data_IF_662581802431
#
_entry.id   IF_662581802431
#
_cell.length_a   1.000
_cell.length_b   1.000
_cell.length_c   1.000
_cell.angle_alpha   90.00
_cell.angle_beta   90.00
_cell.angle_gamma   90.00
#
_symmetry.space_group_name_H-M   'P 1'
#
loop_
_entity.id
_entity.type
_entity.pdbx_description
1 polymer ?
#
# COMPACT_ATOMS: atom_id res chain seq x y z
N UNK A 1 -0.76 -16.00 -4.75
CA UNK A 1 -1.32 -16.85 -6.02
C UNK A 1 -1.96 -16.30 -6.36
N UNK A 2 -3.31 -15.68 -5.68
CA UNK A 2 -4.97 -15.21 -6.87
C UNK A 2 -4.47 -13.71 -7.13
N UNK A 3 -4.13 -12.77 -6.43
CA UNK A 3 -4.09 -11.74 -6.90
C UNK A 3 -2.71 -11.34 -8.02
N UNK A 4 -1.76 -12.36 -7.80
CA UNK A 4 -0.63 -12.33 -9.21
C UNK A 4 -1.32 -12.60 -10.39
N UNK A 5 -2.40 -13.85 -10.24
CA UNK A 5 -2.99 -14.03 -11.37
C UNK A 5 -4.06 -13.15 -12.08
N UNK A 6 -4.71 -12.69 -10.64
CA UNK A 6 -5.38 -11.43 -11.63
C UNK A 6 -5.18 -9.97 -11.99
N UNK A 7 -3.37 -9.61 -11.62
CA UNK A 7 -3.16 -8.16 -11.85
C UNK A 7 -2.13 -8.95 -13.15
N UNK A 8 -1.63 -10.13 -13.19
CA UNK A 8 -1.19 -10.87 -14.58
C UNK A 8 -2.08 -10.31 -15.71
N UNK A 9 -3.17 -11.05 -15.70
CA UNK A 9 -4.30 -10.83 -16.81
C UNK A 9 -4.15 -9.23 -17.42
N UNK A 10 -4.61 -8.20 -16.23
CA UNK A 10 -4.41 -6.64 -16.36
C UNK A 10 -3.33 -6.13 -16.95
N UNK A 11 -1.67 -6.44 -16.53
CA UNK A 11 -0.77 -5.77 -16.70
C UNK A 11 -0.12 -5.65 -17.75
N UNK A 12 -0.54 -7.09 -18.58
CA UNK A 12 0.26 -7.18 -19.68
C UNK A 12 0.26 -6.45 -20.98
N UNK A 13 -1.39 -5.78 -21.26
CA UNK A 13 -1.29 -4.69 -22.22
C UNK A 13 -0.43 -3.25 -21.94
N UNK A 14 -0.45 -3.18 -21.15
CA UNK A 14 0.43 -1.92 -20.14
C UNK A 14 1.97 -1.64 -20.08
N UNK A 15 2.45 -2.86 -20.42
CA UNK A 15 4.15 -2.70 -20.10
C UNK A 15 4.68 -3.12 -18.65
N UNK A 16 3.65 -3.19 -17.65
CA UNK A 16 4.13 -2.67 -16.27
C UNK A 16 4.87 -4.34 -16.38
N UNK A 17 5.87 -4.41 -15.36
CA UNK A 17 6.86 -5.58 -15.41
C UNK A 17 6.81 -5.95 -13.85
N UNK A 18 6.23 -6.90 -13.90
CA UNK A 18 6.17 -8.03 -12.62
C UNK A 18 7.20 -8.98 -12.09
N UNK A 19 8.12 -8.40 -11.48
CA UNK A 19 9.43 -9.13 -11.46
C UNK A 19 9.22 -10.34 -10.32
N UNK A 20 9.19 -11.82 -10.37
CA UNK A 20 8.87 -12.50 -9.34
C UNK A 20 9.49 -13.05 -8.38
N UNK A 21 8.98 -13.38 -7.54
CA UNK A 21 9.68 -14.57 -6.32
C UNK A 21 8.67 -15.27 -5.97
N UNK A 22 8.55 -16.39 -5.82
CA UNK A 22 7.32 -17.68 -5.60
C UNK A 22 7.30 -17.67 -3.96
N UNK A 23 6.87 -17.49 -3.19
CA UNK A 23 6.73 -17.67 -1.91
C UNK A 23 5.63 -18.50 -1.21
N UNK A 24 5.95 -20.01 -1.06
CA UNK A 24 5.10 -21.09 -0.33
C UNK A 24 4.87 -20.97 0.98
N UNK A 25 4.12 -19.87 1.89
CA UNK A 25 4.26 -19.72 2.84
C UNK A 25 3.11 -20.78 2.99
N UNK A 26 2.92 -21.02 4.84
CA UNK A 26 1.42 -22.27 5.24
C UNK A 26 0.11 -21.63 4.34
N UNK A 27 0.00 -22.94 3.51
CA UNK A 27 -1.68 -23.25 3.53
C UNK A 27 -2.20 -22.49 4.11
N UNK A 28 -3.55 -21.65 4.10
CA UNK A 28 -4.48 -21.70 4.70
C UNK A 28 -5.37 -22.66 3.85
N UNK A 29 -6.01 -23.52 5.06
CA UNK A 29 -6.77 -24.84 4.90
C UNK A 29 -7.61 -24.58 3.66
N UNK A 30 -7.56 -25.30 2.38
CA UNK A 30 -8.59 -24.82 1.50
C UNK A 30 -9.86 -24.79 2.06
N UNK A 31 -10.93 -24.52 2.64
CA UNK A 31 -12.50 -24.59 2.63
C UNK A 31 -12.98 -25.45 1.03
N UNK A 32 -13.25 -26.10 1.02
CA UNK A 32 -13.67 -27.00 -0.37
C UNK A 32 -14.65 -26.77 0.11
N UNK A 33 -15.88 -25.60 -0.29
CA UNK A 33 -17.14 -25.14 -0.61
C UNK A 33 -17.31 -24.23 -1.75
N UNK A 34 -17.40 -24.96 -2.90
CA UNK A 34 -18.21 -24.74 -3.88
C UNK A 34 -19.90 -24.32 -3.97
N UNK A 35 -20.48 -23.96 -2.74
CA UNK A 35 -21.82 -23.43 -2.40
C UNK A 35 -22.18 -21.89 -2.26
N UNK A 36 -22.50 -21.77 -3.86
CA UNK A 36 -23.53 -20.59 -3.86
C UNK A 36 -23.31 -19.40 -3.76
N UNK A 37 -22.81 -18.44 -4.62
CA UNK A 37 -22.69 -17.07 -4.86
C UNK A 37 -23.96 -16.78 -4.86
N UNK A 38 -24.71 -16.53 -3.26
CA UNK A 38 -25.58 -15.49 -3.49
C UNK A 38 -25.05 -15.21 -1.72
N UNK A 39 -25.23 -13.30 -1.98
CA UNK A 39 -25.24 -13.04 -0.70
C UNK A 39 -26.53 -12.97 0.05
N UNK A 40 -26.22 -13.95 1.10
CA UNK A 40 -28.01 -13.17 1.92
C UNK A 40 -27.22 -11.45 2.83
N UNK A 41 -28.06 -10.65 2.14
CA UNK A 41 -27.53 -9.36 2.66
C UNK A 41 -27.92 -9.15 3.86
N UNK A 42 -27.65 -8.97 5.14
CA UNK A 42 -27.87 -8.44 5.95
C UNK A 42 -27.41 -6.97 5.38
N UNK A 43 -28.17 -5.74 5.80
CA UNK A 43 -28.23 -5.00 5.50
C UNK A 43 -28.07 -4.37 7.04
N UNK A 44 -26.59 -4.09 7.33
CA UNK A 44 -26.63 -3.16 8.78
C UNK A 44 -26.71 -2.22 8.84
N UNK A 45 -27.93 -1.51 9.78
CA UNK A 45 -28.24 -0.08 10.08
C UNK A 45 -27.20 1.02 9.05
N UNK A 46 -27.85 1.95 8.50
CA UNK A 46 -26.86 2.85 8.02
C UNK A 46 -26.41 3.77 9.33
N UNK A 47 -25.07 4.31 8.99
CA UNK A 47 -24.82 5.17 10.35
C UNK A 47 -24.68 6.42 9.64
N UNK A 48 -25.77 7.32 10.93
CA UNK A 48 -25.83 9.10 10.87
C UNK A 48 -24.82 9.53 10.13
N UNK A 49 -24.90 10.85 9.97
CA UNK A 49 -23.95 11.62 8.98
C UNK A 49 -22.48 11.71 10.26
N UNK A 50 -21.94 12.18 9.57
CA UNK A 50 -20.44 13.00 9.88
C UNK A 50 -19.46 13.27 11.26
N UNK A 51 -18.54 12.27 10.87
CA UNK A 51 -18.03 11.98 11.58
C UNK A 51 -16.64 11.19 11.46
N UNK A 52 -15.08 11.70 11.94
CA UNK A 52 -14.24 10.55 11.19
C UNK A 52 -14.37 9.87 12.89
N UNK A 53 -14.53 8.57 12.41
CA UNK A 53 -14.97 7.39 12.70
C UNK A 53 -13.79 6.44 12.88
N UNK A 54 -13.08 6.14 14.12
CA UNK A 54 -11.77 4.77 14.25
C UNK A 54 -12.39 3.74 13.67
N UNK A 55 -11.63 3.29 12.86
CA UNK A 55 -11.90 2.26 11.75
C UNK A 55 -11.34 1.25 11.39
N UNK A 56 -11.32 -0.25 12.18
CA UNK A 56 -10.34 -0.94 12.96
C UNK A 56 -10.43 -1.93 11.27
N UNK A 57 -9.22 -2.45 11.19
CA UNK A 57 -8.63 -3.18 10.22
C UNK A 57 -9.91 -4.79 9.96
N UNK A 58 -10.47 -4.84 10.74
CA UNK A 58 -11.47 -5.86 11.45
C UNK A 58 -13.37 -5.20 10.49
N UNK A 59 -12.85 -3.88 10.13
CA UNK A 59 -14.05 -3.36 9.89
C UNK A 59 -14.32 -3.28 8.32
N UNK A 60 -13.32 -4.16 7.74
CA UNK A 60 -13.24 -3.96 6.47
C UNK A 60 -13.50 -5.65 5.79
N UNK A 61 -14.73 -5.71 4.86
CA UNK A 61 -14.67 -7.21 4.42
C UNK A 61 -13.85 -8.07 3.90
N UNK A 62 -13.60 -9.40 4.15
CA UNK A 62 -12.53 -10.43 3.80
C UNK A 62 -12.16 -10.10 2.32
N UNK A 63 -12.98 -9.98 1.28
CA UNK A 63 -12.70 -9.78 0.23
C UNK A 63 -12.21 -8.12 -0.29
N UNK A 64 -11.20 -7.83 0.34
CA UNK A 64 -10.54 -6.45 0.48
C UNK A 64 -8.70 -6.90 -0.15
N UNK A 65 -8.40 -5.80 -1.36
CA UNK A 65 -7.34 -5.01 -1.95
C UNK A 65 -6.71 -4.13 -0.54
N UNK A 66 -5.63 -4.79 -0.18
CA UNK A 66 -5.12 -3.67 0.76
C UNK A 66 -3.61 -3.29 0.01
N UNK A 67 -3.64 -1.69 -0.27
CA UNK A 67 -2.57 -1.22 -1.42
C UNK A 67 -2.09 -0.15 -0.20
N UNK A 68 -0.26 -0.53 -0.02
CA UNK A 68 0.60 0.14 1.02
C UNK A 68 1.36 1.05 -0.16
N UNK A 69 1.14 2.63 -0.12
CA UNK A 69 2.62 3.30 -0.08
C UNK A 69 3.90 2.87 0.17
N UNK A 70 4.77 2.07 -0.90
CA UNK A 70 6.01 1.88 0.08
C UNK A 70 7.42 2.74 0.04
N UNK A 71 6.48 3.79 -0.76
CA UNK A 71 8.25 5.29 -0.32
C UNK A 71 7.35 5.72 0.46
N UNK A 72 6.45 6.14 0.85
CA UNK A 72 5.93 6.71 2.40
C UNK A 72 6.31 6.37 3.17
N UNK A 73 6.63 5.04 3.62
CA UNK A 73 6.63 3.86 4.59
C UNK A 73 8.26 4.30 4.37
N UNK A 74 8.70 4.07 3.32
CA UNK A 74 10.43 4.47 3.59
C UNK A 74 10.81 5.86 4.05
N UNK A 75 9.84 6.46 3.49
CA UNK A 75 10.57 8.18 3.65
C UNK A 75 10.15 8.45 5.31
N UNK A 76 8.72 7.56 5.93
CA UNK A 76 8.38 8.31 7.37
C UNK A 76 9.47 7.61 7.75
N UNK A 77 10.17 6.32 7.67
CA UNK A 77 10.74 5.41 8.76
C UNK A 77 12.25 6.10 8.30
N UNK A 78 12.75 7.04 7.47
CA UNK A 78 13.84 7.49 7.14
C UNK A 78 14.19 8.76 8.58
N UNK A 79 12.94 9.53 8.33
CA UNK A 79 13.12 10.89 8.62
C UNK A 79 12.04 10.75 10.24
N UNK A 80 12.11 9.34 11.20
CA UNK A 80 11.39 9.16 12.34
C UNK A 80 12.46 9.47 13.16
N UNK A 81 11.76 10.02 14.53
CA UNK A 81 12.48 10.36 15.62
C UNK A 81 13.45 9.17 16.37
N UNK A 82 14.54 9.10 16.14
CA UNK A 82 15.66 7.93 16.60
C UNK A 82 16.36 7.05 15.91
N UNK A 83 16.16 7.61 14.32
CA UNK A 83 16.68 7.16 13.51
C UNK A 83 18.70 6.70 14.02
N UNK A 84 18.77 5.35 14.54
CA UNK A 84 20.09 4.80 14.73
C UNK A 84 19.93 4.61 13.25
N UNK A 85 21.75 5.01 13.43
CA UNK A 85 22.41 4.43 11.80
C UNK A 85 22.72 2.87 11.99
N UNK A 86 22.12 2.32 10.74
CA UNK A 86 22.55 0.62 10.66
C UNK A 86 23.37 0.75 9.48
N UNK A 87 24.07 -0.21 9.27
CA UNK A 87 25.57 -0.15 7.80
C UNK A 87 24.95 -1.39 7.60
N UNK A 88 25.20 -1.77 6.11
CA UNK A 88 24.90 -2.94 5.72
C UNK A 88 26.53 -3.89 6.11
N UNK A 89 26.37 -4.89 5.51
CA UNK A 89 27.61 -5.52 5.45
C UNK A 89 29.13 -5.00 5.15
N UNK A 90 28.86 -4.16 4.29
CA UNK A 90 29.91 -3.01 3.64
C UNK A 90 30.14 -2.44 3.96
N UNK A 91 29.93 -1.98 5.61
CA UNK A 91 29.97 -0.72 6.27
C UNK A 91 29.78 0.75 5.61
N UNK A 92 29.15 1.09 4.70
CA UNK A 92 28.93 2.39 4.17
C UNK A 92 27.39 2.20 3.45
N UNK A 93 26.78 1.42 3.64
CA UNK A 93 25.57 1.46 3.00
C UNK A 93 24.13 1.72 3.82
N UNK A 94 23.75 2.81 4.07
CA UNK A 94 22.87 2.69 5.68
C UNK A 94 21.40 1.75 4.97
N UNK A 95 21.21 1.07 6.15
CA UNK A 95 19.81 0.31 6.13
C UNK A 95 18.88 0.44 7.05
N UNK A 96 18.88 1.60 7.78
CA UNK A 96 18.16 1.58 9.00
C UNK A 96 16.41 1.98 8.19
N UNK A 97 15.84 2.75 7.42
CA UNK A 97 15.06 3.04 6.47
C UNK A 97 14.21 1.80 6.40
N UNK A 98 14.60 0.76 5.68
CA UNK A 98 14.48 -0.60 5.17
C UNK A 98 14.30 -1.29 6.24
N UNK A 99 15.06 -1.03 7.20
CA UNK A 99 14.68 -2.34 8.41
C UNK A 99 13.49 -2.07 9.27
N UNK A 100 13.45 -0.65 9.48
CA UNK A 100 12.54 -0.09 10.08
C UNK A 100 10.41 -0.15 8.94
N UNK A 101 11.10 0.26 7.91
CA UNK A 101 9.81 -0.24 6.62
C UNK A 101 9.67 -1.62 7.01
N UNK A 102 10.67 -3.03 7.05
CA UNK A 102 10.24 -4.40 6.85
C UNK A 102 9.76 -4.56 8.08
N UNK A 103 10.51 -3.99 9.70
CA UNK A 103 9.34 -4.32 10.52
C UNK A 103 8.00 -3.79 10.34
N UNK A 104 7.62 -2.39 10.26
CA UNK A 104 6.07 -1.68 10.02
C UNK A 104 5.57 -3.12 8.65
N UNK A 105 5.92 -3.46 7.57
CA UNK A 105 5.00 -4.14 6.66
C UNK A 105 5.07 -5.73 7.20
N UNK A 106 5.93 -5.82 7.99
CA UNK A 106 5.69 -7.80 8.91
C UNK A 106 4.69 -7.20 9.81
N UNK A 107 4.08 -6.46 10.72
CA UNK A 107 3.47 -6.19 11.50
C UNK A 107 2.19 -5.90 10.71
N UNK A 108 2.18 -4.89 10.28
CA UNK A 108 0.68 -4.82 9.06
C UNK A 108 0.70 -6.67 8.40
N UNK A 109 1.53 -7.43 7.69
CA UNK A 109 1.05 -8.41 7.29
C UNK A 109 0.12 -9.51 9.11
N UNK A 110 0.94 -9.66 10.16
CA UNK A 110 0.74 -10.07 11.01
C UNK A 110 -0.70 -9.73 11.28
N UNK A 111 -0.78 -8.51 11.50
CA UNK A 111 -2.12 -8.03 12.35
C UNK A 111 -3.06 -7.87 11.35
N UNK A 112 -3.00 -7.84 10.38
CA UNK A 112 -4.10 -7.57 8.78
C UNK A 112 -4.53 -8.70 8.28
N UNK A 113 -3.49 -9.71 8.25
CA UNK A 113 -3.54 -10.54 7.73
C UNK A 113 -4.21 -10.51 6.12
N UNK A 114 -3.84 -9.98 5.32
CA UNK A 114 -4.31 -9.46 4.10
C UNK A 114 -4.28 -10.41 2.99
N UNK A 115 -5.91 -10.61 2.44
CA UNK A 115 -5.81 -11.80 1.12
C UNK A 115 -4.87 -11.44 -0.04
N UNK A 116 -5.22 -9.83 0.05
CA UNK A 116 -4.73 -9.29 -1.38
C UNK A 116 -3.95 -8.45 -0.88
N UNK A 117 -2.78 -7.83 -1.17
CA UNK A 117 -1.81 -7.35 -0.67
C UNK A 117 -1.15 -7.07 -1.89
N UNK A 118 -1.06 -5.59 -2.08
CA UNK A 118 0.01 -4.41 -3.28
C UNK A 118 0.96 -3.88 -2.22
N UNK A 119 2.19 -3.58 -2.69
CA UNK A 119 2.75 -2.48 -2.34
C UNK A 119 3.48 -1.09 -3.35
N UNK A 120 2.82 -0.04 -3.95
CA UNK A 120 3.43 0.84 -4.67
C UNK A 120 4.86 1.46 -4.40
N UNK A 121 5.52 1.68 -5.72
CA UNK A 121 6.80 2.48 -5.37
C UNK A 121 6.85 2.78 -6.36
N UNK A 122 7.55 4.69 -5.67
CA UNK A 122 8.27 5.26 -7.09
C UNK A 122 9.26 4.67 -7.57
N UNK A 123 9.11 5.26 -9.09
CA UNK A 123 10.75 4.76 -10.40
C UNK A 123 11.65 6.05 -9.91
N UNK A 124 10.85 7.12 -10.34
CA UNK A 124 11.98 8.19 -10.46
C UNK A 124 10.85 9.46 -10.41
N UNK A 125 10.98 10.46 -9.60
CA UNK A 125 10.89 11.77 -8.87
C UNK A 125 10.69 12.76 -10.27
N UNK A 126 11.94 13.01 -10.97
CA UNK A 126 12.17 13.71 -11.88
C UNK A 126 11.53 13.21 -13.36
N UNK A 127 11.14 12.33 -13.76
CA UNK A 127 10.76 11.72 -15.31
C UNK A 127 9.05 11.29 -15.67
N UNK A 128 8.42 11.94 -14.45
CA UNK A 128 6.85 11.77 -14.26
C UNK A 128 5.98 12.30 -15.61
N UNK A 129 5.19 12.18 -16.07
CA UNK A 129 4.47 13.04 -17.13
C UNK A 129 4.02 14.29 -16.33
N UNK A 130 3.61 14.32 -15.44
CA UNK A 130 2.89 15.44 -14.29
C UNK A 130 3.77 16.88 -14.59
N UNK A 131 5.72 16.28 -14.52
CA UNK A 131 6.64 17.15 -14.76
C UNK A 131 6.88 17.47 -16.38
N UNK A 132 6.46 16.54 -17.24
CA UNK A 132 6.63 16.91 -18.30
C UNK A 132 5.49 17.95 -18.96
N UNK A 133 4.21 17.99 -18.31
CA UNK A 133 3.12 18.52 -18.51
C UNK A 133 3.36 20.00 -17.82
N UNK A 134 3.92 20.34 -16.26
CA UNK A 134 4.51 21.41 -15.49
C UNK A 134 5.66 20.88 -14.96
N UNK A 135 6.11 21.98 -15.54
CA UNK A 135 7.86 21.55 -15.03
C UNK A 135 8.42 22.20 -14.02
N UNK A 136 7.45 23.24 -13.06
CA UNK A 136 7.34 23.76 -11.80
C UNK A 136 6.75 22.46 -11.29
N UNK A 137 5.88 21.50 -11.01
CA UNK A 137 4.98 20.74 -10.23
C UNK A 137 6.39 19.69 -9.46
N UNK A 138 6.18 20.17 -8.14
CA UNK A 138 6.80 19.42 -7.17
C UNK A 138 8.26 19.98 -7.08
N UNK A 139 8.82 21.03 -7.80
CA UNK A 139 10.02 21.62 -7.80
C UNK A 139 10.80 22.48 -6.77
N UNK A 140 9.63 22.74 -5.77
CA UNK A 140 10.23 23.47 -4.36
C UNK A 140 10.29 22.49 -3.35
N UNK A 141 9.67 20.65 -3.58
CA UNK A 141 10.49 20.11 -2.44
C UNK A 141 11.80 19.72 -2.49
N UNK A 142 12.60 19.81 -1.91
CA UNK A 142 13.97 19.38 -1.65
C UNK A 142 14.11 18.06 -2.51
N UNK A 143 15.61 17.95 -2.72
CA UNK A 143 15.83 16.52 -3.48
C UNK A 143 15.78 15.51 -2.24
N UNK A 144 15.92 14.48 -2.22
CA UNK A 144 15.78 13.60 -1.71
C UNK A 144 17.54 13.37 -1.07
N UNK A 145 17.62 12.63 0.21
CA UNK A 145 18.79 12.38 0.77
C UNK A 145 19.58 11.33 -0.30
N UNK A 146 20.69 11.24 -0.56
CA UNK A 146 21.73 10.28 -1.57
C UNK A 146 21.44 8.89 -0.61
N UNK A 147 21.73 9.16 0.25
CA UNK A 147 21.32 7.37 1.06
C UNK A 147 19.88 7.01 1.56
N UNK A 148 18.97 7.99 1.53
CA UNK A 148 17.31 7.21 1.32
C UNK A 148 17.15 6.38 -0.38
N UNK A 149 17.89 7.64 -1.18
CA UNK A 149 17.75 6.65 -2.95
C UNK A 149 18.49 5.91 -2.97
N UNK A 150 19.61 5.29 -2.06
CA UNK A 150 20.44 4.19 -1.99
C UNK A 150 19.15 3.10 -1.24
N UNK A 151 18.67 3.63 -0.61
CA UNK A 151 17.85 2.08 0.32
C UNK A 151 16.66 1.99 -0.24
N UNK A 152 15.52 3.09 -1.79
CA UNK A 152 14.83 2.49 -2.06
C UNK A 152 15.08 0.94 -2.78
N UNK A 153 16.13 0.85 -3.55
CA UNK A 153 15.76 -0.82 -4.19
C UNK A 153 16.02 -1.71 -3.39
N UNK A 154 16.68 -1.93 -2.30
CA UNK A 154 16.46 -2.91 -1.16
C UNK A 154 15.49 -2.33 -0.64
N UNK A 155 14.69 -1.70 -0.29
CA UNK A 155 13.19 -1.81 0.32
C UNK A 155 12.16 -2.55 -0.40
N UNK A 156 12.31 -2.17 -2.02
CA UNK A 156 11.78 -3.00 -2.93
C UNK A 156 12.10 -4.27 -3.11
N UNK A 157 13.46 -4.96 -2.82
CA UNK A 157 14.08 -5.82 -2.86
C UNK A 157 13.37 -6.96 -1.37
N UNK A 158 13.46 -6.02 -0.13
CA UNK A 158 12.87 -6.70 1.00
C UNK A 158 11.71 -7.15 1.20
N UNK A 159 10.44 -5.97 0.93
CA UNK A 159 9.19 -6.28 0.40
C UNK A 159 8.79 -7.68 -0.45
N UNK A 160 9.80 -7.27 -1.92
CA UNK A 160 9.69 -9.23 -2.39
C UNK A 160 10.00 -10.15 -1.21
N UNK A 161 10.68 -9.97 -0.78
CA UNK A 161 11.35 -11.03 0.22
C UNK A 161 10.28 -11.56 1.50
N UNK A 162 9.46 -10.51 1.71
CA UNK A 162 7.94 -10.54 2.79
C UNK A 162 7.22 -11.22 1.95
N UNK A 163 7.21 -12.07 0.75
CA UNK A 163 6.11 -12.42 0.00
C UNK A 163 5.19 -11.33 -0.94
N UNK A 164 5.50 -10.06 -0.84
CA UNK A 164 4.25 -9.01 -0.97
C UNK A 164 4.29 -8.86 -2.43
N UNK A 165 3.29 -8.36 -3.66
CA UNK A 165 3.46 -8.22 -4.62
C UNK A 165 3.84 -6.28 -4.79
N UNK A 166 4.98 -6.25 -5.38
CA UNK A 166 5.71 -5.04 -5.43
C UNK A 166 4.96 -4.30 -7.28
N UNK A 167 4.57 -2.87 -7.19
CA UNK A 167 4.35 -2.67 -8.37
C UNK A 167 5.06 -0.60 -8.45
N UNK A 168 5.36 -1.02 -9.16
CA UNK A 168 6.15 0.23 -9.84
C UNK A 168 6.17 0.72 -11.54
N UNK A 169 5.43 1.89 -11.60
CA UNK A 169 5.90 1.89 -13.61
C UNK A 169 6.95 3.47 -13.79
N UNK A 170 7.48 3.42 -14.61
CA UNK A 170 8.01 4.08 -15.33
C UNK A 170 7.48 5.28 -15.88
N UNK A 171 7.66 6.54 -15.70
CA UNK A 171 7.03 7.58 -15.89
C UNK A 171 5.61 7.93 -14.73
N UNK A 172 5.03 7.39 -13.92
CA UNK A 172 4.40 7.15 -13.11
C UNK A 172 4.71 7.57 -11.47
N UNK A 173 3.92 7.78 -11.05
CA UNK A 173 3.99 8.33 -9.34
C UNK A 173 3.26 6.95 -8.49
N UNK A 174 3.84 6.70 -7.58
CA UNK A 174 3.26 5.53 -6.42
C UNK A 174 1.78 5.91 -6.30
N UNK A 175 1.29 7.05 -6.47
CA UNK A 175 -0.27 7.27 -6.27
C UNK A 175 -1.07 7.37 -7.03
N UNK A 176 -0.54 7.49 -8.41
CA UNK A 176 -0.68 6.83 -9.53
C UNK A 176 -1.40 5.12 -9.61
N UNK A 177 -0.25 4.68 -9.54
CA UNK A 177 -0.72 3.11 -9.23
C UNK A 177 -1.05 2.56 -7.98
N UNK A 178 -1.70 3.77 -7.18
CA UNK A 178 -2.74 3.36 -6.00
C UNK A 178 -3.75 3.76 -6.54
N UNK A 179 -4.22 4.85 -7.26
CA UNK A 179 -5.39 4.85 -7.58
C UNK A 179 -5.93 3.79 -9.20
N UNK A 180 -4.92 3.25 -10.08
CA UNK A 180 -5.04 2.24 -10.96
C UNK A 180 -5.51 1.48 -9.87
N UNK A 181 -5.05 0.57 -9.19
CA UNK A 181 -5.31 -0.30 -8.47
C UNK A 181 -6.52 -0.03 -7.94
N UNK A 182 -7.28 0.88 -6.91
CA UNK A 182 -8.09 1.29 -6.25
C UNK A 182 -8.88 1.55 -7.54
N UNK A 183 -9.07 2.13 -8.58
CA UNK A 183 -9.93 2.19 -9.83
C UNK A 183 -10.54 0.36 -10.39
N UNK A 184 -9.54 -0.65 -10.29
CA UNK A 184 -9.44 -1.75 -10.92
C UNK A 184 -9.74 -2.74 -10.00
N UNK A 185 -9.67 -2.50 -8.57
CA UNK A 185 -10.26 -3.80 -7.43
C UNK A 185 -11.41 -3.15 -7.01
N UNK A 186 -11.91 -1.99 -7.22
CA UNK A 186 -13.53 -1.65 -7.16
C UNK A 186 -14.06 -2.33 -8.64
N UNK A 187 -13.83 -2.40 -9.41
CA UNK A 187 -14.62 -2.84 -10.71
C UNK A 187 -14.73 -4.75 -10.89
N UNK A 188 -13.90 -5.13 -9.77
CA UNK A 188 -14.15 -6.21 -9.97
C UNK A 188 -14.65 -6.69 -8.57
N UNK A 189 -15.41 -5.92 -8.00
CA UNK A 189 -15.95 -5.99 -6.89
C UNK A 189 -15.24 -6.18 -5.45
N UNK A 190 -14.20 -5.80 -5.40
CA UNK A 190 -13.39 -5.46 -4.28
C UNK A 190 -13.58 -4.38 -3.26
N UNK A 191 -13.59 -4.46 -2.17
CA UNK A 191 -13.27 -3.62 -1.34
C UNK A 191 -12.02 -3.23 -0.99
N UNK A 192 -11.29 -2.08 -1.10
CA UNK A 192 -9.94 -1.27 -1.37
C UNK A 192 -9.56 -0.41 -0.09
N UNK A 193 -8.50 -1.01 0.50
CA UNK A 193 -8.05 -0.20 1.09
C UNK A 193 -6.46 0.31 1.02
N UNK A 194 -6.37 2.30 0.83
CA UNK A 194 -5.47 2.43 0.67
C UNK A 194 -4.64 3.13 2.06
N UNK A 195 -2.95 2.74 1.77
CA UNK A 195 -2.66 3.13 3.10
C UNK A 195 -1.42 3.74 2.63
N UNK A 196 -1.77 5.00 3.00
CA UNK A 196 -0.75 6.36 2.95
C UNK A 196 -1.04 7.29 3.84
N UNK A 197 0.01 8.41 3.94
CA UNK A 197 -0.44 9.50 4.59
C UNK A 197 -0.77 10.89 3.76
N UNK A 198 -0.15 10.56 2.21
CA UNK A 198 -0.70 10.89 1.41
C UNK A 198 -2.51 11.67 1.24
N UNK A 199 -2.25 12.93 1.90
CA UNK A 199 -3.89 13.33 2.04
C UNK A 199 -4.59 13.60 0.64
N UNK A 200 -3.55 13.37 -0.65
CA UNK A 200 -4.16 13.30 -2.01
C UNK A 200 -4.54 12.05 -2.36
N UNK A 201 -4.55 11.37 -1.48
CA UNK A 201 -5.58 9.80 -1.43
C UNK A 201 -7.05 9.93 -1.43
N UNK A 202 -7.38 11.06 -0.47
CA UNK A 202 -8.62 11.31 -0.15
C UNK A 202 -9.30 11.30 -1.54
N UNK A 203 -8.83 12.44 -2.92
CA UNK A 203 -9.50 11.97 -3.85
C UNK A 203 -10.21 10.73 -4.25
N UNK A 204 -9.52 9.71 -3.80
CA UNK A 204 -10.00 8.79 -4.35
C UNK A 204 -10.83 7.93 -3.67
N UNK A 205 -11.60 8.14 -2.35
CA UNK A 205 -12.70 8.05 -1.66
C UNK A 205 -14.09 7.85 -1.99
N UNK A 206 -14.39 6.67 -2.14
CA UNK A 206 -15.68 6.55 -2.94
C UNK A 206 -16.23 5.28 -1.91
N UNK A 207 -17.62 4.78 -2.43
CA UNK A 207 -18.23 3.37 -2.05
C UNK A 207 -17.31 2.39 -2.65
N UNK A 208 -16.70 1.73 -1.37
CA UNK A 208 -15.94 0.61 -1.45
C UNK A 208 -14.60 0.89 -1.44
N UNK A 209 -14.01 2.25 -1.50
CA UNK A 209 -12.28 3.00 -1.79
C UNK A 209 -12.30 3.31 -0.55
N UNK A 210 -11.77 3.10 0.34
CA UNK A 210 -11.23 3.50 1.32
C UNK A 210 -9.63 4.12 2.07
N UNK A 211 -9.26 5.39 2.63
CA UNK A 211 -7.98 5.65 2.45
C UNK A 211 -7.59 5.40 4.19
N UNK A 212 -6.90 5.14 4.35
CA UNK A 212 -6.21 4.51 6.26
C UNK A 212 -4.92 5.04 6.26
N UNK A 213 -4.55 6.44 7.21
CA UNK A 213 -3.38 6.66 7.43
C UNK A 213 -2.99 5.86 8.57
N UNK A 214 -1.65 5.28 8.16
CA UNK A 214 -0.72 4.84 9.74
C UNK A 214 -0.76 5.82 10.68
N UNK A 215 -1.11 5.29 11.93
CA UNK A 215 -1.02 6.18 13.29
C UNK A 215 0.92 5.87 13.83
N UNK A 216 1.54 7.13 14.31
CA UNK A 216 2.30 6.92 15.26
C UNK A 216 2.49 6.65 16.62
N UNK A 217 2.46 5.54 17.12
CA UNK A 217 2.12 4.95 18.17
C UNK A 217 3.48 5.34 18.62
N UNK A 218 3.46 6.32 20.04
CA UNK A 218 4.64 6.75 20.49
C UNK A 218 4.46 5.59 21.70
N UNK A 219 3.75 5.05 22.31
CA UNK A 219 3.50 4.51 23.64
C UNK A 219 3.12 2.90 23.61
N UNK A 220 2.16 2.62 22.45
CA UNK A 220 1.32 1.26 22.08
C UNK A 220 2.07 0.40 21.15
N UNK A 221 2.08 -0.82 21.49
CA UNK A 221 2.67 -2.15 20.23
C UNK A 221 1.42 -2.48 19.29
N UNK A 222 0.26 -1.31 19.30
CA UNK A 222 -0.82 -1.53 17.80
C UNK A 222 -0.62 -0.27 16.92
N UNK A 223 -0.64 -0.55 15.90
CA UNK A 223 -1.14 0.27 14.90
C UNK A 223 -1.82 0.58 14.68
N UNK A 224 -2.45 1.63 15.09
CA UNK A 224 -3.75 2.58 14.98
C UNK A 224 -3.99 2.94 13.72
N UNK A 225 -5.24 3.03 12.78
CA UNK A 225 -4.92 3.03 11.10
C UNK A 225 -6.44 3.80 11.26
N UNK A 226 -6.42 5.07 11.07
CA UNK A 226 -7.69 6.05 10.50
C UNK A 226 -8.29 6.39 9.45
N UNK A 227 -9.45 5.92 8.93
CA UNK A 227 -9.87 6.29 7.94
C UNK A 227 -10.61 7.71 7.35
N UNK A 228 -10.24 7.93 6.48
CA UNK A 228 -10.70 9.68 5.71
C UNK A 228 -11.86 9.22 4.97
N UNK A 229 -12.72 9.08 5.50
CA UNK A 229 -14.30 9.34 4.62
C UNK A 229 -14.59 7.78 3.79
N UNK A 230 -16.04 7.47 4.04
CA UNK A 230 -16.74 6.65 3.19
C UNK A 230 -17.78 7.26 2.55
N UNK A 231 -17.70 7.26 1.36
CA UNK A 231 -18.99 8.06 0.38
C UNK A 231 -19.92 7.02 0.55
N UNK A 232 -21.42 7.37 1.13
CA UNK A 232 -22.21 6.88 1.15
C UNK A 232 -23.22 7.99 0.14
N UNK A 233 -22.99 7.49 -1.13
CA UNK A 233 -23.40 8.35 -2.27
C UNK A 233 -24.75 7.32 -2.94
N UNK A 234 -26.14 8.37 -2.48
CA UNK A 234 -27.45 7.68 -2.66
C UNK A 234 -27.84 7.57 -4.40
#
# INVERSE_FOLDING_TARGET
>A
MRLQLLLSAMLQPIGMACAFVAWSGPAAPLASDTRSLAPALHVAAAPAAGGITEFKHTDVPDETLWVLDGTSMLFRAHFGKGSQSYLAADGATEVAAVLAMGIELAQFIEEVQPRYLAVAFDVDRNSTFRRQLMPTYKAHRPPHPRDLLLQLPLATALTKCLGCTCLSQRGYEADDVMATLATWGRSIGLSVVLVSEDKDMLQLVRERVHVMAPRRCVTCSTNHFEVAATSTAT
#
